data_IF_329250065249
#
_entry.id   IF_329250065249
#
_cell.length_a   1.000
_cell.length_b   1.000
_cell.length_c   1.000
_cell.angle_alpha   90.00
_cell.angle_beta   90.00
_cell.angle_gamma   90.00
#
_symmetry.space_group_name_H-M   'P 1'
#
loop_
_entity.id
_entity.type
_entity.pdbx_description
1 polymer ?
#
# COMPACT_ATOMS: atom_id res chain seq x y z
N UNK A 1 -4.19 -5.93 -9.45
CA UNK A 1 -2.91 -5.40 -9.82
C UNK A 1 -2.61 -3.73 -9.52
N UNK A 2 -1.33 -4.06 -9.40
CA UNK A 2 -0.43 -2.27 -9.41
C UNK A 2 -0.71 -1.13 -10.39
N UNK A 3 -1.22 -2.21 -11.49
CA UNK A 3 -1.33 -1.57 -12.91
C UNK A 3 -2.58 -2.45 -13.47
N UNK A 4 -3.25 -2.17 -14.39
CA UNK A 4 -4.38 -2.93 -15.79
C UNK A 4 -3.68 -2.48 -16.94
N UNK A 5 -3.29 -3.44 -17.50
CA UNK A 5 -2.59 -3.32 -19.11
C UNK A 5 -1.70 -2.19 -19.17
N UNK A 6 -0.59 -2.15 -18.35
CA UNK A 6 -0.01 -1.29 -18.34
C UNK A 6 -0.20 0.70 -17.71
N UNK A 7 -1.25 0.50 -17.44
CA UNK A 7 -2.05 1.81 -17.21
C UNK A 7 -2.16 2.00 -15.36
N UNK A 8 -1.78 3.12 -15.49
CA UNK A 8 -1.67 3.20 -13.76
C UNK A 8 -2.84 3.57 -13.49
N UNK A 9 -3.20 3.20 -11.80
CA UNK A 9 -4.42 3.27 -11.45
C UNK A 9 -5.13 4.93 -11.36
N UNK A 10 -4.41 5.47 -11.66
CA UNK A 10 -4.85 6.59 -11.85
C UNK A 10 -5.78 7.23 -12.98
N UNK A 11 -6.10 6.45 -13.65
CA UNK A 11 -6.13 6.10 -15.10
C UNK A 11 -7.80 6.64 -14.56
N UNK A 12 -8.60 7.28 -15.41
CA UNK A 12 -9.86 7.91 -15.56
C UNK A 12 -11.06 6.84 -15.89
N UNK A 13 -10.47 5.90 -16.71
CA UNK A 13 -11.46 4.76 -17.21
C UNK A 13 -11.43 3.61 -15.80
N UNK A 14 -10.94 3.54 -14.32
CA UNK A 14 -11.22 2.95 -13.93
C UNK A 14 -12.08 3.81 -12.51
N UNK A 15 -12.25 5.00 -12.70
CA UNK A 15 -13.16 5.59 -12.19
C UNK A 15 -14.44 4.83 -11.96
N UNK A 16 -15.05 4.56 -13.12
CA UNK A 16 -16.40 4.13 -12.45
C UNK A 16 -16.66 2.79 -11.54
N UNK A 17 -15.29 2.02 -11.90
CA UNK A 17 -15.03 1.01 -10.96
C UNK A 17 -14.91 1.22 -9.19
N UNK A 18 -14.40 2.43 -9.48
CA UNK A 18 -14.10 3.10 -7.62
C UNK A 18 -15.31 3.69 -7.02
N UNK A 19 -15.94 4.74 -8.25
CA UNK A 19 -16.73 4.49 -7.76
C UNK A 19 -18.03 3.50 -7.41
N UNK A 20 -18.22 2.57 -8.28
CA UNK A 20 -18.98 1.23 -7.63
C UNK A 20 -18.79 0.49 -6.26
N UNK A 21 -17.02 0.51 -6.60
CA UNK A 21 -16.70 -0.16 -5.49
C UNK A 21 -17.63 0.89 -3.72
N UNK A 22 -16.69 1.73 -4.23
CA UNK A 22 -16.93 2.72 -3.07
C UNK A 22 -18.87 2.79 -2.62
N UNK A 23 -19.74 3.00 -3.31
CA UNK A 23 -21.13 2.45 -3.56
C UNK A 23 -21.54 1.55 -2.59
N UNK A 24 -20.79 0.03 -2.85
CA UNK A 24 -21.04 -0.92 -2.52
C UNK A 24 -20.23 -1.58 -0.70
N UNK A 25 -19.29 -0.43 -0.84
CA UNK A 25 -18.36 -0.30 0.62
C UNK A 25 -17.20 -1.81 0.58
N UNK A 26 -17.30 -2.07 -0.73
CA UNK A 26 -15.99 -3.49 -1.18
C UNK A 26 -14.80 -2.70 -0.78
N UNK A 27 -14.41 -3.80 -0.06
CA UNK A 27 -12.43 -3.09 0.46
C UNK A 27 -11.80 -3.76 -1.04
N UNK A 28 -11.07 -2.98 -1.68
CA UNK A 28 -10.09 -3.46 -2.50
C UNK A 28 -8.49 -3.38 -1.95
N UNK A 29 -7.80 -4.80 -2.40
CA UNK A 29 -6.53 -5.05 -2.18
C UNK A 29 -5.46 -4.85 -3.64
N UNK A 30 -4.36 -4.25 -3.18
CA UNK A 30 -3.68 -3.98 -4.39
C UNK A 30 -2.39 -4.73 -4.09
N UNK A 31 -2.50 -5.67 -4.92
CA UNK A 31 -1.62 -6.88 -5.03
C UNK A 31 -0.47 -6.09 -6.46
N UNK A 32 0.86 -6.08 -6.01
CA UNK A 32 1.48 -6.30 -7.50
C UNK A 32 1.51 -7.22 -8.50
N UNK A 33 1.76 -6.98 -9.56
CA UNK A 33 1.92 -7.64 -10.41
C UNK A 33 2.37 -6.63 -11.80
N UNK A 34 2.79 -7.74 -12.69
CA UNK A 34 3.77 -6.86 -14.11
C UNK A 34 4.49 -5.77 -13.62
N UNK A 35 5.52 -6.14 -13.19
CA UNK A 35 7.05 -5.31 -12.03
C UNK A 35 7.33 -4.58 -13.73
N UNK A 36 7.51 -2.86 -12.95
CA UNK A 36 7.99 -2.06 -13.85
C UNK A 36 9.65 -2.44 -13.78
N UNK A 37 10.27 -2.71 -15.37
CA UNK A 37 11.50 -2.31 -15.43
C UNK A 37 11.98 -4.10 -15.29
N UNK A 38 11.25 -4.89 -15.38
CA UNK A 38 11.01 -6.61 -15.68
C UNK A 38 12.36 -6.70 -16.42
N UNK A 39 12.29 -6.37 -17.84
CA UNK A 39 13.26 -6.51 -18.87
C UNK A 39 14.63 -6.32 -18.16
N UNK A 40 14.89 -5.45 -17.73
CA UNK A 40 16.36 -5.30 -16.96
C UNK A 40 16.49 -6.06 -15.87
N UNK A 41 15.70 -6.61 -15.57
CA UNK A 41 15.59 -7.95 -13.85
C UNK A 41 15.93 -9.31 -14.42
N UNK A 42 16.38 -9.49 -15.48
CA UNK A 42 16.14 -11.06 -15.87
C UNK A 42 16.77 -11.76 -14.96
N UNK A 43 17.77 -11.78 -13.61
CA UNK A 43 18.53 -13.01 -12.96
C UNK A 43 17.89 -12.42 -11.15
N UNK A 44 18.79 -13.37 -10.62
CA UNK A 44 18.50 -13.00 -9.05
C UNK A 44 17.19 -12.58 -8.54
N UNK A 45 15.97 -12.94 -9.15
CA UNK A 45 14.61 -12.87 -9.06
C UNK A 45 14.42 -11.24 -8.46
N UNK A 46 14.94 -10.72 -9.28
CA UNK A 46 15.17 -9.18 -9.01
C UNK A 46 13.76 -8.21 -9.39
N UNK A 47 12.79 -9.40 -10.39
CA UNK A 47 11.84 -8.71 -10.08
C UNK A 47 10.38 -8.51 -9.27
N UNK A 48 10.61 -9.53 -7.95
CA UNK A 48 10.24 -10.04 -6.80
C UNK A 48 10.82 -9.21 -6.19
N UNK A 49 12.06 -9.10 -5.87
CA UNK A 49 13.08 -8.62 -4.42
C UNK A 49 12.66 -6.69 -4.93
N UNK A 50 12.99 -6.30 -6.14
CA UNK A 50 12.74 -4.99 -6.43
C UNK A 50 11.78 -4.17 -7.10
N UNK A 51 11.52 -5.27 -7.89
CA UNK A 51 10.31 -4.75 -8.59
C UNK A 51 9.06 -4.71 -8.07
N UNK A 52 8.37 -5.25 -7.45
CA UNK A 52 7.64 -5.57 -6.51
C UNK A 52 6.63 -4.62 -5.43
N UNK A 53 8.36 -4.13 -4.85
CA UNK A 53 8.31 -2.92 -3.82
C UNK A 53 7.74 -1.40 -4.95
N UNK A 54 8.90 -1.54 -5.83
CA UNK A 54 8.73 -0.15 -6.37
C UNK A 54 7.41 -0.41 -7.28
N UNK A 55 6.97 -1.25 -7.60
CA UNK A 55 5.58 -0.96 -8.43
C UNK A 55 4.59 -1.00 -7.63
N UNK A 56 4.93 -1.22 -6.21
CA UNK A 56 3.46 -0.58 -4.94
C UNK A 56 3.71 0.54 -4.84
N UNK A 57 4.82 1.05 -4.97
CA UNK A 57 5.07 2.47 -4.66
C UNK A 57 4.65 3.40 -6.05
N UNK A 58 4.78 3.06 -7.11
CA UNK A 58 3.72 3.90 -8.18
C UNK A 58 2.47 3.61 -8.21
N UNK A 59 2.42 2.25 -7.70
CA UNK A 59 0.40 2.48 -7.60
C UNK A 59 -0.09 3.52 -6.49
N UNK A 60 0.61 3.59 -5.32
CA UNK A 60 -0.14 3.91 -4.12
C UNK A 60 0.21 5.67 -4.79
N UNK A 61 1.62 6.43 -5.30
CA UNK A 61 1.68 7.54 -5.99
C UNK A 61 1.03 7.56 -6.88
N UNK A 62 0.55 7.02 -8.08
CA UNK A 62 -0.43 7.32 -9.15
C UNK A 62 -2.49 7.64 -8.28
N UNK A 63 -2.15 6.71 -7.37
CA UNK A 63 -3.65 6.58 -6.92
C UNK A 63 -3.63 8.24 -6.36
N UNK A 64 -2.51 8.71 -5.07
CA UNK A 64 -2.32 10.01 -4.32
C UNK A 64 -2.39 11.25 -5.45
N UNK A 65 -1.53 10.78 -6.51
CA UNK A 65 -1.36 12.09 -7.24
C UNK A 65 -2.59 12.22 -8.28
N UNK A 66 -2.92 11.26 -9.07
CA UNK A 66 -4.33 11.73 -9.99
C UNK A 66 -5.93 11.51 -9.01
N UNK A 67 -5.17 11.89 -7.61
CA UNK A 67 -6.69 12.57 -6.69
C UNK A 67 -7.89 11.29 -6.60
N UNK A 68 -7.32 9.79 -6.83
CA UNK A 68 -8.55 8.95 -6.54
C UNK A 68 -9.21 9.34 -5.40
N UNK A 69 -8.36 8.83 -4.21
CA UNK A 69 -8.84 9.22 -2.71
C UNK A 69 -9.79 10.88 -2.64
N UNK A 70 -9.10 11.88 -3.46
CA UNK A 70 -10.58 13.25 -3.53
C UNK A 70 -11.74 13.05 -4.07
N UNK A 71 -11.67 11.78 -4.80
CA UNK A 71 -12.67 11.99 -6.15
C UNK A 71 -13.84 10.85 -5.06
N UNK A 72 -13.08 9.96 -4.61
CA UNK A 72 -13.89 8.60 -4.23
C UNK A 72 -13.11 8.39 -2.31
N UNK A 73 -13.59 9.27 -1.53
CA UNK A 73 -13.38 9.77 -0.13
C UNK A 73 -13.46 8.28 0.54
N UNK A 74 -14.16 7.39 0.24
CA UNK A 74 -14.95 6.18 1.36
C UNK A 74 -14.62 5.13 0.70
N UNK A 75 -13.64 5.53 -0.54
CA UNK A 75 -12.96 3.63 -1.07
C UNK A 75 -11.83 3.35 -0.13
N UNK A 76 -12.20 2.03 0.10
CA UNK A 76 -11.52 1.56 1.48
C UNK A 76 -10.25 0.34 0.57
N UNK A 77 -8.97 0.58 0.13
CA UNK A 77 -7.95 0.14 -0.03
C UNK A 77 -6.85 -0.69 0.14
N UNK A 78 -6.21 -1.70 0.44
CA UNK A 78 -5.64 -2.10 1.44
C UNK A 78 -4.38 -2.04 -0.18
N UNK A 79 -2.94 -1.73 0.10
CA UNK A 79 -1.60 -2.17 -0.42
C UNK A 79 -0.86 -3.52 0.10
N UNK A 80 -0.33 -4.19 -0.64
CA UNK A 80 0.66 -4.96 -0.22
C UNK A 80 1.78 -4.89 0.27
N UNK A 81 2.48 -6.20 0.72
CA UNK A 81 3.62 -5.73 0.76
C UNK A 81 4.65 -4.82 1.83
N UNK A 82 4.04 -4.12 2.99
CA UNK A 82 4.30 -3.24 3.95
C UNK A 82 4.03 -1.73 3.17
N UNK A 83 2.81 -1.75 1.76
CA UNK A 83 3.23 -0.75 0.62
C UNK A 83 4.46 -0.83 0.00
N UNK A 84 5.14 -1.55 -0.49
CA UNK A 84 6.26 -1.48 -0.90
C UNK A 84 7.17 -1.02 -0.06
N UNK A 85 8.24 0.32 -0.82
CA UNK A 85 9.23 1.44 -1.09
C UNK A 85 8.54 2.57 -0.57
N UNK A 86 6.75 2.79 -0.60
CA UNK A 86 6.46 3.91 -0.48
C UNK A 86 7.01 4.48 0.96
N UNK A 87 6.40 3.79 1.89
CA UNK A 87 6.58 4.48 3.50
C UNK A 87 7.94 4.66 3.53
N UNK A 88 9.22 4.39 3.12
CA UNK A 88 10.33 4.74 3.16
C UNK A 88 10.59 5.36 1.94
N UNK A 89 9.91 6.11 1.31
CA UNK A 89 10.33 7.02 0.06
C UNK A 89 9.32 8.42 0.37
N UNK A 90 8.87 8.49 1.51
CA UNK A 90 7.37 9.14 1.66
C UNK A 90 7.74 11.11 1.56
N UNK A 91 9.25 11.23 2.20
CA UNK A 91 10.00 12.17 2.21
C UNK A 91 10.12 12.72 1.25
N UNK A 92 11.07 12.08 -0.13
CA UNK A 92 11.37 11.99 -1.27
C UNK A 92 10.46 12.68 -1.99
N UNK A 93 9.13 11.32 -1.89
CA UNK A 93 7.84 12.15 -2.22
C UNK A 93 7.32 13.67 -2.25
N UNK A 94 7.28 13.46 -0.83
CA UNK A 94 6.85 14.87 -0.49
C UNK A 94 7.86 16.16 -1.03
N UNK A 95 9.22 16.13 -0.45
CA UNK A 95 9.65 17.08 -0.98
C UNK A 95 9.69 17.43 -2.66
N UNK A 96 9.41 16.38 -3.31
CA UNK A 96 8.90 16.43 -4.97
C UNK A 96 8.14 17.25 -5.42
N UNK A 97 7.04 16.75 -4.39
CA UNK A 97 5.66 18.23 -4.66
C UNK A 97 6.07 19.39 -4.21
N UNK A 98 6.62 19.12 -3.10
CA UNK A 98 7.45 20.93 -2.38
C UNK A 98 7.62 21.77 -3.73
N UNK A 99 8.66 21.14 -4.21
CA UNK A 99 9.37 21.59 -5.12
C UNK A 99 9.54 21.92 -6.94
N UNK A 100 8.70 20.55 -6.66
CA UNK A 100 8.47 20.76 -8.39
C UNK A 100 7.05 20.50 -8.60
N UNK A 101 5.90 21.60 -8.28
CA UNK A 101 4.40 21.26 -8.06
C UNK A 101 3.96 21.00 -9.43
N UNK A 102 4.54 21.86 -10.01
CA UNK A 102 4.09 21.85 -11.67
C UNK A 102 4.10 20.75 -12.35
N UNK A 103 4.98 19.23 -12.09
CA UNK A 103 5.23 18.41 -12.51
C UNK A 103 4.27 17.51 -11.50
N UNK A 104 3.99 17.23 -10.21
CA UNK A 104 3.59 16.78 -9.46
C UNK A 104 2.28 17.18 -8.61
N UNK A 105 2.09 17.98 -8.56
CA UNK A 105 0.69 18.45 -8.16
C UNK A 105 -0.43 18.81 -9.28
N UNK A 106 -0.16 18.21 -10.91
CA UNK A 106 -0.50 18.75 -12.20
C UNK A 106 -2.32 18.20 -11.56
N UNK A 107 -3.00 16.64 -10.98
CA UNK A 107 -4.13 16.23 -10.90
C UNK A 107 -4.28 16.71 -9.78
N UNK A 108 -3.71 16.42 -8.76
CA UNK A 108 -4.25 16.91 -7.46
C UNK A 108 -3.14 18.22 -6.42
N UNK A 109 -3.73 18.72 -5.81
CA UNK A 109 -2.26 19.50 -4.83
C UNK A 109 -2.58 19.06 -3.66
N UNK A 110 -3.43 18.55 -3.15
CA UNK A 110 -3.06 17.90 -1.61
C UNK A 110 -1.94 17.23 -1.37
N UNK A 111 -0.98 17.63 -0.80
CA UNK A 111 0.34 16.74 0.04
C UNK A 111 0.59 15.89 0.20
N UNK A 112 1.24 14.81 -0.17
CA UNK A 112 1.07 12.98 -0.10
C UNK A 112 1.29 12.74 1.17
N UNK A 113 1.61 13.59 1.81
CA UNK A 113 1.60 13.28 3.38
C UNK A 113 0.38 12.78 3.94
N UNK A 114 -0.54 13.70 3.77
CA UNK A 114 -2.08 13.91 4.20
C UNK A 114 -2.44 12.96 3.74
N UNK A 115 -1.93 11.71 3.30
CA UNK A 115 -3.07 10.11 2.51
C UNK A 115 -2.18 9.44 3.81
N UNK A 116 -0.90 9.42 4.84
CA UNK A 116 -0.79 8.79 5.48
C UNK A 116 -2.03 8.50 6.62
N UNK A 117 -2.57 7.06 6.34
CA UNK A 117 -3.58 6.57 7.39
C UNK A 117 -5.16 6.48 6.90
N UNK A 118 -4.81 7.23 5.67
CA UNK A 118 -6.01 7.01 4.17
C UNK A 118 -6.20 5.70 3.54
N UNK A 119 -5.39 5.07 3.35
CA UNK A 119 -5.57 3.31 2.92
C UNK A 119 -4.69 2.61 4.12
N UNK A 120 -5.14 1.65 3.95
CA UNK A 120 -4.04 0.42 4.23
C UNK A 120 -3.32 -0.27 4.00
N UNK A 121 -2.72 -0.71 4.59
CA UNK A 121 -1.19 -1.53 4.02
C UNK A 121 -1.08 -3.01 4.83
N UNK A 122 -0.37 -4.01 4.39
CA UNK A 122 -0.05 -5.22 5.38
C UNK A 122 1.23 -5.20 6.05
N UNK A 123 1.58 -5.99 6.71
CA UNK A 123 2.61 -6.49 7.89
C UNK A 123 3.24 -7.33 7.18
N UNK A 124 3.40 -7.56 5.85
CA UNK A 124 4.58 -8.44 5.53
C UNK A 124 5.75 -8.02 4.74
N UNK A 125 6.64 -8.06 5.71
CA UNK A 125 7.84 -6.87 5.34
C UNK A 125 9.11 -7.86 5.98
N UNK A 126 8.71 -8.77 6.65
CA UNK A 126 9.69 -10.31 6.98
C UNK A 126 11.10 -9.30 7.91
N UNK A 127 10.95 -8.36 8.37
CA UNK A 127 11.58 -7.52 9.49
C UNK A 127 11.23 -6.73 10.14
N UNK A 128 11.80 -7.23 11.88
CA UNK A 128 11.53 -6.55 12.99
C UNK A 128 11.48 -5.15 13.15
N UNK A 129 12.51 -4.35 12.38
CA UNK A 129 12.54 -2.98 12.56
C UNK A 129 11.84 -2.30 11.16
N UNK A 130 11.66 -3.13 10.45
CA UNK A 130 10.59 -2.62 8.75
C UNK A 130 9.35 -2.35 9.58
N UNK A 131 9.03 -3.14 10.35
CA UNK A 131 8.05 -3.50 11.31
C UNK A 131 7.47 -2.22 11.90
N UNK A 132 8.23 -2.13 12.55
CA UNK A 132 8.47 -0.52 13.68
C UNK A 132 7.87 0.58 12.87
N UNK A 133 8.95 0.20 11.79
CA UNK A 133 9.14 1.51 10.69
C UNK A 133 7.55 2.19 10.43
N UNK A 134 7.07 0.91 9.69
CA UNK A 134 5.59 1.35 9.04
C UNK A 134 4.51 1.31 10.04
N UNK A 135 4.66 0.97 11.48
CA UNK A 135 3.66 1.15 12.04
C UNK A 135 4.15 2.82 12.67
N UNK A 136 5.23 3.42 12.66
CA UNK A 136 5.15 4.70 13.16
C UNK A 136 4.72 5.31 11.81
N UNK A 137 5.23 5.26 10.40
CA UNK A 137 4.53 6.14 9.61
C UNK A 137 3.50 6.30 8.85
N UNK A 138 2.59 5.19 8.83
CA UNK A 138 0.94 4.99 8.55
C UNK A 138 0.42 4.80 9.82
N UNK A 139 0.40 4.71 10.70
CA UNK A 139 -0.24 4.71 12.34
C UNK A 139 -0.39 2.92 12.52
N UNK A 140 -0.68 2.62 13.55
CA UNK A 140 -1.65 1.14 14.03
C UNK A 140 -2.00 0.89 13.84
N UNK A 141 -3.51 2.03 13.40
CA UNK A 141 -5.06 1.45 13.16
C UNK A 141 -4.59 1.39 11.31
N UNK A 142 -3.75 0.99 10.66
CA UNK A 142 -3.85 1.22 9.08
C UNK A 142 -2.85 -0.08 8.54
N UNK A 143 -2.64 -0.73 9.16
CA UNK A 143 -1.65 -1.99 9.32
C UNK A 143 -2.36 -3.69 9.50
N UNK A 144 -2.85 -4.20 8.10
CA UNK A 144 -3.32 -5.90 8.11
C UNK A 144 -2.50 -6.59 8.04
N UNK A 145 -2.88 -7.56 8.81
CA UNK A 145 -1.90 -9.04 9.05
C UNK A 145 -2.06 -9.23 7.60
N UNK A 146 -0.75 -9.07 6.50
CA UNK A 146 -0.42 -10.06 5.19
C UNK A 146 0.42 -11.34 5.48
N UNK A 147 0.14 -12.34 4.57
CA UNK A 147 0.70 -13.53 4.28
C UNK A 147 1.44 -13.21 3.52
N UNK A 148 1.30 -13.33 2.13
CA UNK A 148 1.35 -13.70 0.77
C UNK A 148 0.96 -14.85 0.52
N UNK A 149 0.22 -15.79 1.36
CA UNK A 149 -0.20 -17.73 0.84
C UNK A 149 -0.62 -16.91 -0.60
N UNK A 150 -0.28 -18.68 -1.52
CA UNK A 150 0.51 -19.65 -1.39
C UNK A 150 2.24 -19.40 -2.05
N UNK A 151 2.74 -17.81 -2.10
CA UNK A 151 3.80 -17.10 -2.64
C UNK A 151 5.09 -17.71 -1.80
N UNK A 152 6.66 -18.28 -2.87
CA UNK A 152 7.46 -18.61 -1.81
C UNK A 152 8.25 -17.53 -0.70
N UNK A 153 7.61 -15.97 -0.90
CA UNK A 153 7.78 -15.12 -0.30
C UNK A 153 7.44 -14.97 0.97
N UNK A 154 6.02 -15.47 1.03
CA UNK A 154 4.69 -14.92 2.00
C UNK A 154 5.13 -16.15 3.17
N UNK A 155 4.68 -15.98 4.54
CA UNK A 155 4.87 -16.16 5.92
C UNK A 155 4.53 -17.51 6.42
N UNK A 156 5.34 -18.53 6.56
CA UNK A 156 5.33 -19.67 6.87
C UNK A 156 4.07 -19.91 8.20
N UNK A 157 4.73 -18.61 9.17
CA UNK A 157 3.38 -18.50 10.15
C UNK A 157 3.26 -16.72 10.20
N UNK A 158 2.12 -17.14 9.66
CA UNK A 158 1.30 -15.36 9.67
C UNK A 158 1.38 -14.96 10.67
N UNK A 159 1.96 -13.68 11.23
CA UNK A 159 1.14 -12.86 12.43
C UNK A 159 2.76 -13.15 13.44
N UNK A 160 3.27 -14.13 13.02
CA UNK A 160 4.58 -14.17 14.15
C UNK A 160 5.22 -13.23 14.81
N UNK A 161 5.77 -12.64 13.42
CA UNK A 161 6.69 -11.30 13.44
C UNK A 161 6.24 -10.21 14.20
N UNK A 162 4.40 -10.17 14.10
CA UNK A 162 3.62 -9.55 15.30
C UNK A 162 3.74 -10.07 16.73
N UNK A 163 3.53 -11.19 16.82
CA UNK A 163 3.02 -11.56 18.33
C UNK A 163 4.75 -11.38 18.85
N UNK A 164 5.82 -11.48 18.19
CA UNK A 164 7.35 -11.91 18.81
C UNK A 164 7.37 -10.06 19.26
N UNK A 165 7.00 -9.09 18.37
CA UNK A 165 7.58 -7.76 18.20
C UNK A 165 6.39 -7.18 19.32
N UNK A 166 5.41 -7.11 19.77
CA UNK A 166 3.65 -6.94 20.05
C UNK A 166 3.58 -7.51 21.62
N UNK A 167 4.37 -8.11 22.11
CA UNK A 167 3.98 -9.20 23.03
C UNK A 167 3.14 -8.45 24.05
N UNK A 168 2.02 -8.57 24.53
CA UNK A 168 1.07 -7.88 25.54
C UNK A 168 0.78 -6.75 25.25
N UNK A 169 0.88 -6.20 23.95
CA UNK A 169 0.32 -4.96 23.95
C UNK A 169 -0.89 -4.62 22.79
N UNK A 170 -1.63 -3.55 23.16
CA UNK A 170 -2.64 -3.37 22.47
C UNK A 170 -2.51 -3.29 21.02
N UNK A 171 -1.41 -3.10 20.31
CA UNK A 171 -1.10 -2.77 19.00
C UNK A 171 -1.39 -4.36 18.37
N UNK A 172 -0.59 -5.58 18.87
CA UNK A 172 -0.82 -6.95 18.48
C UNK A 172 -2.01 -7.16 18.39
N UNK A 173 -3.10 -6.65 18.58
CA UNK A 173 -4.46 -7.26 18.55
C UNK A 173 -5.14 -6.81 17.23
N UNK A 174 -4.62 -4.94 17.12
CA UNK A 174 -4.86 -4.50 16.28
C UNK A 174 -4.54 -4.76 14.65
N UNK A 175 -3.04 -5.16 14.85
CA UNK A 175 -2.69 -5.52 13.54
C UNK A 175 -2.88 -7.30 13.42
N UNK A 176 -3.08 -7.85 13.94
CA UNK A 176 -3.53 -9.81 14.13
C UNK A 176 -4.95 -9.61 13.09
N UNK A 177 -5.70 -9.10 13.84
CA UNK A 177 -7.61 -8.92 12.97
C UNK A 177 -8.13 -7.84 13.09
N UNK A 178 -7.70 -7.05 14.07
CA UNK A 178 -8.74 -5.87 14.21
C UNK A 178 -9.01 -4.62 12.81
N UNK A 179 -7.71 -4.45 12.50
CA UNK A 179 -7.81 -3.77 11.52
C UNK A 179 -7.93 -4.29 10.26
N UNK A 180 -8.00 -5.40 9.79
CA UNK A 180 -8.07 -6.17 8.57
C UNK A 180 -9.96 -6.10 8.76
N UNK A 181 -10.55 -6.69 9.86
CA UNK A 181 -12.20 -6.76 10.38
C UNK A 181 -12.49 -5.13 9.87
N UNK A 182 -12.01 -3.98 10.31
CA UNK A 182 -12.67 -2.91 10.15
C UNK A 182 -12.23 -2.02 8.37
N UNK A 183 -11.02 -2.70 7.67
CA UNK A 183 -10.86 -2.48 6.38
C UNK A 183 -11.88 -3.60 5.65
N UNK A 184 -12.29 -4.85 6.13
CA UNK A 184 -13.53 -5.34 5.39
C UNK A 184 -14.55 -4.99 6.05
N UNK A 185 -14.89 -4.00 6.36
CA UNK A 185 -16.19 -3.43 6.95
C UNK A 185 -16.96 -4.04 8.13
N UNK A 186 -16.39 -5.20 8.68
CA UNK A 186 -16.87 -6.31 9.80
C UNK A 186 -16.70 -5.85 10.29
N UNK A 187 -17.47 -5.11 11.31
CA UNK A 187 -17.47 -4.79 12.55
C UNK A 187 -18.52 -5.13 13.83
#
# INVERSE_FOLDING_TARGET
>A
GSNINGANLSDEKFFPFYKRAEELGCSLFIHPWEMMGEAQMPKYWLPWLVGMPAETSRAICSMIFGGVFEKFPKLNVAFAHGGGSFPATIGRIEHGFNVRPDLVAVDNNVNPRNYLGKFWIDSLVHDRKTLHYIVDVMGEDKICLGSDYPFPLGEHHPGRLIEDLYTGSAIKEKLLHVNALKWLGIS
#
